data_IF_189385917009
#
_entry.id   IF_189385917009
#
_cell.length_a   1.000
_cell.length_b   1.000
_cell.length_c   1.000
_cell.angle_alpha   90.00
_cell.angle_beta   90.00
_cell.angle_gamma   90.00
#
_symmetry.space_group_name_H-M   'P 1'
#
loop_
_entity.id
_entity.type
_entity.pdbx_description
1 polymer ?
#
# COMPACT_ATOMS: atom_id res chain seq x y z
N UNK A 1 -7.95 -0.16 4.10
CA UNK A 1 -7.40 -1.61 4.37
C UNK A 1 -5.82 -1.05 5.26
N UNK A 2 -5.43 -1.62 5.92
CA UNK A 2 -4.02 -0.99 7.09
C UNK A 2 -3.26 -2.34 6.88
N UNK A 3 -1.93 -2.61 6.68
CA UNK A 3 -0.84 -3.21 6.32
C UNK A 3 -0.05 -3.31 7.68
N UNK A 4 0.03 -4.34 8.52
CA UNK A 4 0.84 -4.22 9.58
C UNK A 4 2.10 -5.51 8.89
N UNK A 5 2.98 -4.75 8.92
CA UNK A 5 3.77 -5.08 8.21
C UNK A 5 5.44 -6.02 9.28
N UNK A 6 5.16 -7.53 9.40
CA UNK A 6 5.97 -7.97 10.05
C UNK A 6 7.78 -7.00 10.29
N UNK A 7 7.94 -6.85 11.79
CA UNK A 7 9.25 -6.20 12.15
C UNK A 7 10.40 -7.34 11.72
N UNK A 8 11.11 -6.83 11.23
CA UNK A 8 12.27 -7.81 10.53
C UNK A 8 13.70 -6.77 11.68
N UNK A 9 14.77 -7.95 11.44
CA UNK A 9 16.48 -7.08 11.62
C UNK A 9 16.68 -6.03 11.05
N UNK A 10 17.48 -5.23 11.88
CA UNK A 10 17.73 -4.08 11.26
C UNK A 10 16.61 -3.13 10.99
N UNK A 11 15.46 -2.71 11.45
CA UNK A 11 14.37 -2.60 10.44
C UNK A 11 13.67 -2.40 8.98
N UNK A 12 14.46 -3.89 8.29
CA UNK A 12 14.42 -4.24 7.20
C UNK A 12 13.05 -3.98 6.64
N UNK A 13 11.78 -4.01 7.54
CA UNK A 13 10.57 -4.06 7.18
C UNK A 13 10.21 -2.54 6.53
N UNK A 14 10.95 -1.75 7.11
CA UNK A 14 9.96 0.07 7.01
C UNK A 14 10.32 0.14 5.24
N UNK A 15 11.83 0.16 4.73
CA UNK A 15 11.83 0.07 2.95
C UNK A 15 10.86 -0.38 2.41
N UNK A 16 10.52 -1.56 2.67
CA UNK A 16 9.16 -2.34 1.84
C UNK A 16 7.98 -1.82 2.46
N UNK A 17 7.47 -1.55 3.35
CA UNK A 17 6.44 -0.07 3.70
C UNK A 17 6.36 1.09 2.74
N UNK A 18 7.93 1.48 3.04
CA UNK A 18 7.94 3.15 2.06
C UNK A 18 7.59 2.67 0.51
N UNK A 19 8.33 1.73 0.06
CA UNK A 19 8.42 1.21 -1.43
C UNK A 19 6.79 1.10 -1.58
N UNK A 20 5.93 -0.06 -1.18
CA UNK A 20 4.81 -0.19 -1.16
C UNK A 20 3.57 1.23 -1.62
N UNK A 21 4.15 2.41 -0.36
CA UNK A 21 3.16 3.10 -0.24
C UNK A 21 3.87 4.57 -1.53
N UNK A 22 4.94 4.49 -1.84
CA UNK A 22 5.22 5.24 -2.99
C UNK A 22 4.76 4.60 -4.16
N UNK A 23 4.24 3.83 -4.42
CA UNK A 23 3.56 2.76 -5.36
C UNK A 23 1.73 3.07 -5.28
N UNK A 24 1.52 2.72 -4.35
CA UNK A 24 0.08 2.63 -3.70
C UNK A 24 -0.48 3.90 -3.51
N UNK A 25 0.42 5.19 -3.67
CA UNK A 25 -0.16 6.93 -3.28
C UNK A 25 -0.30 7.52 -4.73
N UNK A 26 0.76 6.68 -5.45
CA UNK A 26 1.28 7.75 -6.64
C UNK A 26 0.08 8.30 -7.10
N UNK A 27 -1.13 7.63 -7.25
CA UNK A 27 -2.42 8.29 -7.99
C UNK A 27 -3.54 8.91 -7.00
N UNK A 28 -3.53 9.13 -5.78
CA UNK A 28 -4.17 9.79 -4.77
C UNK A 28 -3.68 10.91 -4.48
N UNK A 29 -4.75 12.33 -3.86
CA UNK A 29 -4.29 13.72 -3.46
C UNK A 29 -3.28 13.49 -3.12
N UNK A 30 -2.34 14.70 -2.98
CA UNK A 30 -1.12 14.43 -1.86
C UNK A 30 -1.75 15.17 -0.65
N UNK A 31 -2.47 15.58 -0.37
CA UNK A 31 -3.14 15.27 1.32
C UNK A 31 -3.81 14.52 1.86
N UNK A 32 -4.36 13.86 1.11
CA UNK A 32 -4.98 12.30 1.48
C UNK A 32 -4.03 11.19 1.33
N UNK A 33 -3.16 11.25 0.62
CA UNK A 33 -1.89 10.07 0.69
C UNK A 33 -1.09 10.56 1.54
N UNK A 34 -1.11 11.90 2.23
CA UNK A 34 -0.23 11.96 3.44
C UNK A 34 -0.48 11.57 4.73
N UNK A 35 -2.03 11.54 4.79
CA UNK A 35 -3.03 11.13 5.55
C UNK A 35 -2.73 9.52 5.97
N UNK A 36 -2.90 8.93 4.92
CA UNK A 36 -2.77 7.30 4.58
C UNK A 36 -1.34 7.04 5.41
N UNK A 37 -0.19 7.26 4.53
CA UNK A 37 0.75 7.04 4.96
C UNK A 37 1.52 7.14 6.34
N UNK A 38 0.30 8.85 6.73
CA UNK A 38 1.18 9.11 8.23
C UNK A 38 0.15 7.74 9.19
N UNK A 39 -0.48 7.35 8.95
CA UNK A 39 -1.64 6.37 9.83
C UNK A 39 -0.65 5.30 9.24
N UNK A 40 -0.23 4.44 8.46
CA UNK A 40 0.72 3.51 7.84
C UNK A 40 1.61 3.31 9.26
N UNK A 41 1.85 4.82 9.00
CA UNK A 41 3.58 4.55 9.39
C UNK A 41 3.78 4.70 11.38
N UNK A 42 2.78 5.70 11.52
CA UNK A 42 2.32 5.56 13.30
C UNK A 42 1.89 4.02 13.75
N UNK A 43 0.96 3.59 13.03
CA UNK A 43 0.97 2.00 12.98
C UNK A 43 1.68 1.20 13.17
N UNK A 44 2.61 0.69 12.19
CA UNK A 44 3.74 0.04 12.41
C UNK A 44 4.75 0.84 13.07
N UNK A 45 4.88 1.52 13.43
CA UNK A 45 5.94 2.62 14.95
C UNK A 45 4.96 1.74 16.19
N UNK A 46 3.62 1.73 16.35
CA UNK A 46 3.01 1.59 17.48
C UNK A 46 3.07 2.98 18.83
N UNK A 47 3.05 4.04 17.36
CA UNK A 47 2.95 5.25 17.82
C UNK A 47 1.19 5.48 18.41
N UNK A 48 0.94 6.77 18.95
CA UNK A 48 -0.36 7.10 19.05
C UNK A 48 -0.76 7.33 17.60
N UNK A 49 -2.03 6.88 17.67
CA UNK A 49 -2.95 6.90 16.38
C UNK A 49 -4.18 7.90 16.07
N UNK A 50 -4.23 8.83 17.40
CA UNK A 50 -5.48 10.38 17.40
C UNK A 50 -5.57 10.97 16.27
N UNK A 51 -4.78 11.56 16.17
CA UNK A 51 -4.36 12.56 15.26
C UNK A 51 -4.26 12.05 13.60
N UNK A 52 -3.61 10.91 13.48
CA UNK A 52 -3.64 10.54 12.00
C UNK A 52 -5.18 9.31 11.56
N UNK A 53 -5.22 9.40 12.43
CA UNK A 53 -7.05 8.72 12.51
C UNK A 53 -7.91 9.68 12.24
N UNK A 54 -8.00 10.73 12.84
CA UNK A 54 -8.67 12.34 12.04
C UNK A 54 -8.30 12.24 10.83
N UNK A 55 -7.13 13.02 10.57
CA UNK A 55 -6.59 12.98 9.64
C UNK A 55 -6.97 12.16 7.57
N UNK A 56 -7.33 10.86 8.37
CA UNK A 56 -7.33 9.48 7.42
C UNK A 56 -9.18 9.66 7.11
N UNK A 57 -9.77 10.32 8.47
CA UNK A 57 -11.18 10.18 7.90
C UNK A 57 -11.82 11.29 7.47
N UNK A 58 -10.93 12.49 7.49
CA UNK A 58 -11.57 13.24 6.59
C UNK A 58 -11.45 13.41 5.03
N UNK A 59 -9.93 11.70 4.61
CA UNK A 59 -10.36 12.18 3.42
C UNK A 59 -11.17 10.39 2.68
N UNK A 60 -11.87 9.67 3.76
CA UNK A 60 -12.10 8.59 3.70
C UNK A 60 -12.52 8.25 2.27
N UNK A 61 -13.86 8.99 1.66
CA UNK A 61 -14.30 8.55 0.51
C UNK A 61 -13.58 8.97 -0.38
N UNK A 62 -12.39 9.45 -0.81
CA UNK A 62 -11.20 9.25 -1.74
C UNK A 62 -10.32 8.41 -1.58
N UNK A 63 -10.29 7.76 -0.29
CA UNK A 63 -9.36 6.82 0.01
C UNK A 63 -10.12 5.32 -0.68
N UNK A 64 -11.53 5.64 -0.27
CA UNK A 64 -11.81 3.90 -0.50
C UNK A 64 -11.71 4.17 -2.11
N UNK A 65 -12.63 5.04 -2.92
CA UNK A 65 -12.47 4.98 -4.36
C UNK A 65 -10.97 4.47 -4.85
N UNK A 66 -9.98 5.28 -4.47
CA UNK A 66 -8.64 4.76 -4.98
C UNK A 66 -8.19 3.49 -4.88
N UNK A 67 -8.94 2.73 -3.55
CA UNK A 67 -8.92 1.55 -3.27
C UNK A 67 -9.20 0.69 -3.98
N UNK A 68 -10.22 0.84 -4.97
CA UNK A 68 -10.97 0.21 -5.59
C UNK A 68 -10.74 0.48 -7.05
N UNK A 69 -10.02 1.50 -7.19
CA UNK A 69 -9.02 1.84 -8.73
C UNK A 69 -8.02 1.44 -8.37
N UNK A 70 -6.95 0.85 -7.44
CA UNK A 70 -5.42 0.00 -7.35
C UNK A 70 -6.06 -1.11 -7.62
N UNK A 71 -7.56 -2.12 -6.59
CA UNK A 71 -7.88 -3.11 -7.30
C UNK A 71 -8.36 -3.76 -8.48
N UNK A 72 -8.70 -2.78 -9.41
CA UNK A 72 -9.31 -2.66 -10.76
C UNK A 72 -7.54 -2.99 -11.48
N UNK A 73 -6.74 -1.90 -11.38
CA UNK A 73 -5.37 -1.80 -11.76
C UNK A 73 -4.06 -3.22 -11.96
N UNK A 74 -4.41 -3.76 -10.27
CA UNK A 74 -3.64 -4.66 -10.14
C UNK A 74 -3.94 -6.31 -11.29
N UNK A 75 -5.27 -6.10 -11.00
CA UNK A 75 -6.00 -7.69 -11.74
C UNK A 75 -5.80 -7.44 -12.96
N UNK A 76 -5.91 -5.80 -13.59
CA UNK A 76 -5.74 -6.18 -14.86
C UNK A 76 -4.11 -6.38 -15.43
N UNK A 77 -3.10 -6.78 -14.70
CA UNK A 77 -2.18 -6.90 -14.90
C UNK A 77 -1.81 -9.09 -14.98
N UNK A 78 -1.20 -9.34 -15.47
CA UNK A 78 -1.43 -11.11 -15.79
C UNK A 78 -0.61 -11.72 -14.38
N UNK A 79 -1.98 -12.49 -13.95
CA UNK A 79 -1.81 -12.77 -12.98
C UNK A 79 -0.04 -13.75 -12.81
N UNK A 80 0.76 -14.04 -11.18
CA UNK A 80 1.72 -15.01 -11.42
C UNK A 80 1.68 -16.69 -11.70
N UNK A 81 0.28 -17.67 -11.75
CA UNK A 81 0.69 -18.28 -12.18
C UNK A 81 0.49 -18.02 -13.58
N UNK A 82 -0.10 -17.61 -14.65
CA UNK A 82 -0.24 -17.26 -15.63
C UNK A 82 0.99 -17.05 -16.41
N UNK A 83 1.45 -15.71 -15.53
CA UNK A 83 3.40 -15.41 -15.89
C UNK A 83 4.50 -16.74 -15.58
N UNK A 84 4.12 -17.55 -14.85
CA UNK A 84 4.88 -18.49 -14.82
C UNK A 84 5.06 -19.87 -15.97
N UNK A 85 3.68 -20.32 -16.34
CA UNK A 85 3.69 -20.87 -17.43
C UNK A 85 4.28 -20.75 -18.47
N UNK A 86 4.20 -19.51 -18.90
CA UNK A 86 4.30 -18.61 -19.80
C UNK A 86 6.21 -18.56 -19.89
N UNK A 87 6.25 -18.43 -18.87
CA UNK A 87 8.20 -18.72 -18.36
C UNK A 87 8.82 -19.81 -18.87
N UNK A 88 7.76 -20.95 -18.67
CA UNK A 88 8.20 -21.72 -18.22
C UNK A 88 8.48 -22.16 -20.08
N UNK A 89 7.41 -22.21 -20.66
CA UNK A 89 6.88 -22.33 -22.05
C UNK A 89 7.94 -21.71 -23.12
N UNK A 90 8.93 -20.77 -22.65
CA UNK A 90 9.86 -19.51 -23.60
C UNK A 90 11.11 -19.98 -23.01
N UNK A 91 11.44 -20.89 -22.22
CA UNK A 91 12.93 -20.70 -21.64
C UNK A 91 13.17 -21.98 -21.95
N UNK A 92 12.10 -22.98 -22.89
CA UNK A 92 12.53 -24.12 -23.52
C UNK A 92 13.01 -23.88 -25.18
#
# INVERSE_FOLDING_TARGET
MLWHIYQQEEDAHLPKLDAFLALYLARLAPEAGQAVNQFWQSWNAGSDLSESWQALTEHWAQIEKHAERWCQQQAAQTDLATALVQFYGNSL
#
